data_IF_003001134590
#
_entry.id   IF_003001134590
#
_cell.length_a   1.000
_cell.length_b   1.000
_cell.length_c   1.000
_cell.angle_alpha   90.00
_cell.angle_beta   90.00
_cell.angle_gamma   90.00
#
_symmetry.space_group_name_H-M   'P 1'
#
loop_
_entity.id
_entity.type
_entity.pdbx_description
1 polymer ?
#
# COMPACT_ATOMS: atom_id res chain seq x y z
N UNK A 1 -6.36 18.48 41.63
CA UNK A 1 -5.80 19.02 40.52
C UNK A 1 -4.20 19.44 39.97
N UNK A 2 -4.16 18.82 38.83
CA UNK A 2 -2.81 19.18 38.49
C UNK A 2 -2.85 18.91 36.60
N UNK A 3 -3.26 19.52 36.13
CA UNK A 3 -3.15 19.10 34.38
C UNK A 3 -1.93 19.12 33.73
N UNK A 4 -1.55 17.55 33.46
CA UNK A 4 -0.47 17.32 32.86
C UNK A 4 -0.71 17.86 31.16
N UNK A 5 -0.35 18.99 30.52
CA UNK A 5 -0.32 18.76 29.23
C UNK A 5 0.69 18.63 28.90
N UNK A 6 0.41 17.41 27.88
CA UNK A 6 1.58 16.69 26.79
C UNK A 6 1.50 17.83 25.87
N UNK A 7 3.22 18.33 26.13
CA UNK A 7 3.94 19.21 25.12
C UNK A 7 3.65 18.31 24.13
N UNK A 8 3.47 18.08 22.75
CA UNK A 8 3.96 17.53 21.55
C UNK A 8 5.63 17.85 21.54
N UNK A 9 6.26 17.67 21.41
CA UNK A 9 8.10 17.69 20.93
C UNK A 9 7.68 18.11 19.75
N UNK A 10 8.37 19.37 18.74
CA UNK A 10 8.34 20.11 17.87
C UNK A 10 9.01 18.49 16.79
N UNK A 11 8.56 18.32 15.68
CA UNK A 11 9.45 17.30 14.78
C UNK A 11 10.96 17.87 15.06
N UNK A 12 12.11 17.39 15.17
CA UNK A 12 13.08 17.69 15.26
C UNK A 12 13.32 18.04 13.82
N UNK A 13 13.96 19.38 13.18
CA UNK A 13 14.45 19.54 12.20
C UNK A 13 15.60 18.47 12.15
N UNK A 14 15.99 18.00 10.73
CA UNK A 14 16.60 16.96 10.77
C UNK A 14 18.02 17.92 10.09
N UNK A 15 18.96 17.42 10.78
CA UNK A 15 20.57 17.82 10.81
C UNK A 15 20.94 18.32 9.34
N UNK A 16 21.44 19.57 9.02
CA UNK A 16 21.85 19.31 8.05
C UNK A 16 23.43 18.98 8.03
N UNK A 17 23.37 17.60 7.27
CA UNK A 17 24.62 16.44 7.13
C UNK A 17 24.56 15.50 6.09
N UNK A 18 22.65 15.52 5.65
CA UNK A 18 22.97 13.88 5.14
C UNK A 18 21.58 14.60 3.86
N UNK A 19 22.09 14.97 2.82
CA UNK A 19 21.57 15.76 2.17
C UNK A 19 20.83 14.75 0.90
N UNK A 20 19.80 13.84 1.24
CA UNK A 20 19.01 13.67 -0.25
C UNK A 20 17.70 14.66 0.52
N UNK A 21 17.33 15.43 -0.12
CA UNK A 21 16.26 16.41 -0.40
C UNK A 21 14.68 15.59 -0.68
N UNK A 22 14.72 14.50 -1.31
CA UNK A 22 14.08 14.17 -1.97
C UNK A 22 12.99 13.42 -0.45
N UNK A 23 11.78 13.69 -0.68
CA UNK A 23 10.57 13.14 0.44
C UNK A 23 10.49 11.65 -0.23
N UNK A 24 10.16 10.81 0.57
CA UNK A 24 9.63 9.31 0.32
C UNK A 24 7.99 8.74 0.53
N UNK A 25 7.87 8.07 -0.24
CA UNK A 25 6.44 7.78 -0.36
C UNK A 25 6.30 6.14 -0.43
N UNK A 26 5.60 5.46 0.31
CA UNK A 26 5.40 4.13 0.24
C UNK A 26 4.18 3.79 -0.09
N UNK A 27 3.54 2.56 -0.47
CA UNK A 27 2.54 2.93 -1.28
C UNK A 27 1.63 1.39 -0.12
N UNK A 28 2.93 0.75 0.81
CA UNK A 28 2.36 -0.14 1.31
C UNK A 28 3.09 -0.46 2.77
N UNK A 29 2.15 -0.09 3.69
CA UNK A 29 3.33 -0.50 5.11
C UNK A 29 2.28 -0.84 5.75
N UNK A 30 2.97 -1.43 7.08
CA UNK A 30 1.56 -2.32 8.39
C UNK A 30 2.16 -1.35 9.41
N UNK A 31 1.20 -0.93 10.45
CA UNK A 31 1.93 -1.02 11.70
C UNK A 31 1.45 -1.89 12.94
N UNK A 32 0.02 -2.47 12.35
CA UNK A 32 -0.41 -3.54 13.43
C UNK A 32 -0.73 -4.92 13.02
N UNK A 33 0.60 -5.25 11.51
CA UNK A 33 0.08 -6.66 11.12
C UNK A 33 1.61 -7.36 11.48
N UNK A 34 0.87 -9.00 11.98
CA UNK A 34 2.15 -9.59 12.05
C UNK A 34 2.99 -10.00 13.52
N UNK A 35 4.01 -9.36 13.49
CA UNK A 35 4.95 -9.80 14.23
C UNK A 35 4.49 -8.51 15.74
N UNK A 36 4.50 -7.16 15.17
CA UNK A 36 4.18 -6.32 15.82
C UNK A 36 2.44 -6.22 16.53
N UNK A 37 1.99 -6.93 17.40
CA UNK A 37 1.08 -7.05 18.13
C UNK A 37 0.94 -6.35 18.88
N UNK A 38 2.40 -5.47 19.21
CA UNK A 38 2.26 -4.67 20.33
C UNK A 38 1.94 -3.49 19.90
N UNK A 39 0.94 -2.55 20.75
CA UNK A 39 0.93 -1.21 20.64
C UNK A 39 1.18 -0.50 19.92
N UNK A 40 1.00 0.61 19.15
CA UNK A 40 2.12 1.43 18.56
C UNK A 40 2.18 2.15 19.12
N UNK A 41 1.96 2.64 20.70
CA UNK A 41 2.92 3.43 21.91
C UNK A 41 4.31 2.87 21.66
N UNK A 42 4.84 1.60 21.43
CA UNK A 42 6.34 1.07 21.09
C UNK A 42 7.25 1.94 20.45
N UNK A 43 6.50 2.09 18.73
CA UNK A 43 7.20 3.04 17.52
C UNK A 43 6.22 3.79 17.56
N UNK A 44 7.28 5.20 17.70
CA UNK A 44 6.42 6.54 17.47
C UNK A 44 6.48 6.58 15.64
N UNK A 45 4.88 6.59 15.32
CA UNK A 45 5.30 6.76 13.84
C UNK A 45 6.14 8.24 13.26
N UNK A 46 5.94 9.20 14.14
CA UNK A 46 6.46 10.62 13.63
C UNK A 46 7.53 10.09 13.61
N UNK A 47 9.10 9.42 14.67
CA UNK A 47 10.34 8.97 14.57
C UNK A 47 10.58 7.92 13.42
N UNK A 48 9.70 7.19 13.36
CA UNK A 48 10.09 6.46 12.19
C UNK A 48 10.12 6.65 11.14
N UNK A 49 9.63 7.44 10.48
CA UNK A 49 9.10 8.52 9.19
C UNK A 49 10.17 9.62 8.73
N UNK A 50 10.79 10.32 10.54
CA UNK A 50 11.24 10.98 9.98
C UNK A 50 13.33 10.38 9.96
N UNK A 51 13.26 9.28 10.44
CA UNK A 51 14.32 9.17 9.78
C UNK A 51 14.77 8.59 8.80
N UNK A 52 13.66 8.22 7.51
CA UNK A 52 13.83 8.39 6.42
C UNK A 52 13.55 9.30 5.60
N UNK A 53 13.02 10.62 6.29
CA UNK A 53 11.95 11.76 5.80
C UNK A 53 11.12 11.06 4.74
N UNK A 54 10.32 9.56 4.84
CA UNK A 54 8.88 9.14 4.54
C UNK A 54 7.94 10.43 5.09
N UNK A 55 7.71 11.03 4.01
CA UNK A 55 6.04 11.62 4.14
C UNK A 55 5.07 11.46 3.38
N UNK A 56 4.95 10.39 2.65
CA UNK A 56 3.62 9.94 2.06
C UNK A 56 3.07 8.36 2.22
N UNK A 57 3.04 8.28 3.46
CA UNK A 57 2.76 6.43 3.69
C UNK A 57 1.47 6.13 3.93
N UNK A 58 1.22 4.65 3.27
CA UNK A 58 -0.09 4.29 3.21
C UNK A 58 0.01 2.95 4.54
N UNK A 59 -0.97 3.57 4.98
CA UNK A 59 -1.02 2.74 6.39
C UNK A 59 -2.11 1.65 6.03
N UNK A 60 -1.60 0.25 5.81
CA UNK A 60 -2.31 -0.89 5.32
C UNK A 60 -3.07 -1.21 6.75
N UNK A 61 -4.40 -1.29 6.92
CA UNK A 61 -5.20 -1.84 7.49
C UNK A 61 -5.71 -3.07 6.95
N UNK A 62 -5.12 -4.01 7.61
CA UNK A 62 -5.11 -5.71 7.19
C UNK A 62 -7.22 -6.00 7.36
N UNK A 63 -7.85 -6.13 6.32
CA UNK A 63 -9.21 -5.99 6.58
C UNK A 63 -9.88 -7.35 6.84
N UNK A 64 -9.13 -8.30 6.59
CA UNK A 64 -9.16 -9.59 7.37
C UNK A 64 -8.27 -10.68 7.72
N UNK A 65 -7.93 -9.97 8.94
CA UNK A 65 -6.47 -10.56 9.77
C UNK A 65 -7.22 -11.24 10.61
N UNK A 66 -8.57 -11.32 11.09
CA UNK A 66 -8.87 -12.14 12.40
C UNK A 66 -9.31 -13.65 11.69
N UNK A 67 -9.23 -13.72 10.19
CA UNK A 67 -9.53 -14.92 9.77
C UNK A 67 -8.56 -14.91 9.08
N UNK A 68 -7.43 -15.09 8.85
CA UNK A 68 -5.84 -15.87 8.66
C UNK A 68 -4.86 -16.26 9.55
N UNK A 69 -4.51 -17.32 9.16
CA UNK A 69 -3.38 -17.90 10.06
C UNK A 69 -2.17 -18.32 9.39
N UNK A 70 -1.08 -18.80 10.17
CA UNK A 70 0.51 -18.73 9.66
C UNK A 70 -0.06 -20.21 8.84
N UNK A 71 0.77 -20.64 8.11
CA UNK A 71 1.03 -22.46 8.03
C UNK A 71 2.11 -22.69 7.30
N UNK A 72 2.63 -24.17 6.89
CA UNK A 72 4.09 -24.25 6.46
C UNK A 72 3.78 -23.34 5.00
N UNK A 73 2.92 -23.38 4.46
CA UNK A 73 2.73 -22.82 2.77
C UNK A 73 2.13 -21.22 3.07
N UNK A 74 2.57 -20.81 3.75
CA UNK A 74 2.03 -18.96 4.17
C UNK A 74 0.72 -18.84 4.46
N UNK A 75 0.48 -17.87 4.37
CA UNK A 75 -0.76 -17.17 5.15
C UNK A 75 -1.91 -17.95 4.80
N UNK A 76 -3.30 -18.24 5.54
CA UNK A 76 -3.75 -19.09 5.05
C UNK A 76 -4.97 -18.46 5.48
N UNK A 77 -6.73 -18.81 4.81
CA UNK A 77 -7.84 -18.28 5.22
C UNK A 77 -8.02 -19.61 6.57
N UNK A 78 -8.56 -19.11 7.73
CA UNK A 78 -8.93 -19.46 8.84
C UNK A 78 -10.66 -19.35 9.12
N UNK A 79 -11.06 -19.63 8.71
CA UNK A 79 -12.72 -19.47 8.77
C UNK A 79 -13.05 -18.51 8.07
N UNK A 80 -14.59 -18.36 8.25
CA UNK A 80 -14.88 -16.58 7.05
C UNK A 80 -15.61 -16.06 8.08
N UNK A 81 -15.51 -14.79 8.28
CA UNK A 81 -16.18 -13.74 9.28
C UNK A 81 -18.23 -13.96 8.72
N UNK A 82 -18.40 -13.98 10.00
CA UNK A 82 -19.80 -14.05 9.97
C UNK A 82 -20.36 -12.80 9.50
N UNK A 83 -21.64 -12.45 9.09
CA UNK A 83 -22.43 -11.35 8.60
C UNK A 83 -22.14 -10.00 9.59
N UNK A 84 -21.78 -9.16 8.97
CA UNK A 84 -21.25 -7.68 10.60
C UNK A 84 -19.76 -8.25 10.56
N UNK A 85 -19.20 -9.10 10.77
CA UNK A 85 -17.91 -9.39 11.74
C UNK A 85 -16.95 -8.75 10.85
N UNK A 86 -16.78 -8.24 9.91
CA UNK A 86 -16.02 -7.75 8.92
C UNK A 86 -15.71 -6.20 8.71
N UNK A 87 -16.86 -5.92 8.92
CA UNK A 87 -17.35 -4.61 8.58
C UNK A 87 -17.49 -3.88 10.66
N UNK A 88 -17.58 -4.67 11.21
CA UNK A 88 -16.72 -4.14 12.82
C UNK A 88 -15.91 -3.99 13.29
N UNK A 89 -14.71 -5.41 12.77
CA UNK A 89 -13.54 -5.38 12.79
C UNK A 89 -12.89 -4.24 11.57
N UNK A 90 -13.68 -3.86 10.65
CA UNK A 90 -13.18 -2.27 10.06
C UNK A 90 -13.40 -1.46 10.30
N UNK A 91 -14.39 -0.87 11.37
CA UNK A 91 -14.73 -0.14 12.12
C UNK A 91 -13.64 0.48 13.32
N UNK A 92 -13.63 -0.75 14.08
CA UNK A 92 -12.83 -0.74 14.86
C UNK A 92 -10.93 -0.24 14.51
N UNK A 93 -10.42 -1.05 14.16
CA UNK A 93 -9.51 -0.97 13.50
C UNK A 93 -8.67 0.51 12.70
N UNK A 94 -10.21 1.02 12.36
CA UNK A 94 -9.53 2.27 11.41
C UNK A 94 -9.56 3.62 12.44
N UNK A 95 -10.64 3.06 13.61
CA UNK A 95 -10.85 3.87 14.45
C UNK A 95 -9.40 4.12 15.63
N UNK A 96 -8.78 2.79 15.84
CA UNK A 96 -7.66 2.41 16.25
C UNK A 96 -6.20 3.75 15.62
N UNK A 97 -6.44 3.22 14.09
CA UNK A 97 -5.56 3.87 13.75
C UNK A 97 -5.49 5.48 13.76
N UNK A 98 -6.59 5.90 13.09
CA UNK A 98 -6.66 7.75 13.02
C UNK A 98 -6.64 7.97 14.56
N UNK A 99 -6.81 8.00 15.60
CA UNK A 99 -6.33 7.62 17.17
C UNK A 99 -4.77 7.65 17.36
N UNK A 100 -4.36 6.85 16.65
CA UNK A 100 -3.25 6.51 16.99
C UNK A 100 -2.30 7.26 16.32
N UNK A 101 -2.57 8.35 15.10
CA UNK A 101 -1.95 9.11 14.05
C UNK A 101 -2.36 10.05 14.36
N UNK A 102 -3.27 10.94 15.23
CA UNK A 102 -3.85 12.02 15.85
C UNK A 102 -2.51 11.83 17.04
N UNK A 103 -2.33 10.77 18.05
CA UNK A 103 -1.25 10.78 18.93
C UNK A 103 0.18 10.92 18.44
N UNK A 104 0.41 10.98 17.47
CA UNK A 104 1.51 11.17 17.05
C UNK A 104 1.78 12.77 16.43
N UNK A 105 0.41 13.78 16.08
CA UNK A 105 0.55 14.46 15.61
C UNK A 105 0.87 14.51 13.76
N UNK A 106 0.39 13.35 13.23
CA UNK A 106 0.58 13.01 12.16
C UNK A 106 -1.06 13.17 11.57
N UNK A 107 -0.77 13.89 9.82
CA UNK A 107 -1.55 14.34 9.13
C UNK A 107 -2.38 12.94 8.68
N UNK A 108 -3.48 12.85 8.30
CA UNK A 108 -4.09 11.71 7.41
C UNK A 108 -4.19 12.62 6.37
N UNK A 109 -3.43 12.26 4.66
CA UNK A 109 -4.25 12.13 3.75
C UNK A 109 -5.32 12.44 3.04
N UNK A 110 -6.23 13.57 2.51
CA UNK A 110 -7.67 12.88 1.94
C UNK A 110 -8.00 13.92 1.15
N UNK A 111 -7.15 14.87 0.37
CA UNK A 111 -7.42 15.67 -0.46
C UNK A 111 -5.79 15.97 -0.83
N UNK A 112 -6.37 16.33 -2.58
CA UNK A 112 -5.36 16.57 -3.31
C UNK A 112 -3.97 17.52 -2.52
N UNK A 113 -4.56 18.71 -1.72
CA UNK A 113 -3.64 19.64 -1.26
C UNK A 113 -2.88 18.90 -0.26
N UNK A 114 -3.19 17.68 0.70
CA UNK A 114 -2.15 16.92 1.62
C UNK A 114 -1.26 16.69 0.95
N UNK A 115 -1.43 16.08 -0.28
CA UNK A 115 -0.44 15.26 -0.91
C UNK A 115 0.74 16.25 -1.51
N UNK A 116 -0.10 17.70 -2.06
CA UNK A 116 1.25 18.99 -2.16
C UNK A 116 1.46 19.20 -0.87
N UNK A 117 1.23 18.93 0.05
CA UNK A 117 2.22 18.99 1.57
C UNK A 117 3.18 18.11 1.65
N UNK A 118 2.86 16.75 1.33
CA UNK A 118 3.75 15.87 1.98
C UNK A 118 5.34 15.60 0.28
N UNK A 119 4.47 16.07 -0.69
CA UNK A 119 5.99 16.46 -1.44
C UNK A 119 6.40 17.32 -1.21
N UNK A 120 6.20 18.39 -0.58
CA UNK A 120 7.03 19.35 0.33
C UNK A 120 7.63 19.09 1.32
N UNK A 121 7.41 17.81 2.15
CA UNK A 121 8.16 17.17 2.99
C UNK A 121 7.29 17.30 4.40
N UNK A 122 6.10 17.61 4.73
CA UNK A 122 5.29 17.41 5.59
C UNK A 122 5.04 15.88 6.24
N UNK A 123 4.81 15.53 6.94
CA UNK A 123 4.61 13.87 7.12
C UNK A 123 2.57 13.43 7.12
N UNK A 124 2.24 12.66 6.15
CA UNK A 124 1.41 12.39 6.00
C UNK A 124 1.00 11.04 6.12
N UNK A 125 -0.08 10.27 6.37
CA UNK A 125 -0.63 9.13 6.13
C UNK A 125 -1.28 8.86 5.42
N UNK A 126 -1.61 8.05 4.25
CA UNK A 126 -2.61 6.97 3.52
C UNK A 126 -3.46 6.38 4.26
N UNK A 127 -4.66 6.10 4.41
CA UNK A 127 -5.35 5.06 5.24
C UNK A 127 -5.72 4.08 4.23
N UNK A 128 -5.20 3.55 4.20
CA UNK A 128 -5.56 2.20 3.23
C UNK A 128 -6.31 0.83 3.87
N UNK A 129 -6.72 -0.13 2.89
CA UNK A 129 -7.62 -0.93 3.55
C UNK A 129 -6.87 -2.01 2.64
N UNK A 130 -6.12 -3.12 3.50
CA UNK A 130 -5.71 -4.56 2.63
C UNK A 130 -6.38 -5.74 2.67
N UNK A 131 -7.77 -5.96 1.76
CA UNK A 131 -8.71 -6.94 1.72
C UNK A 131 -9.76 -6.21 2.10
N UNK A 132 -10.52 -6.18 0.74
CA UNK A 132 -12.44 -5.38 1.44
C UNK A 132 -13.31 -6.25 1.69
N UNK A 133 -13.13 -7.44 2.44
CA UNK A 133 -14.13 -8.12 3.48
C UNK A 133 -15.23 -6.91 4.01
N UNK A 134 -14.54 -6.34 4.45
CA UNK A 134 -15.88 -5.10 5.35
C UNK A 134 -17.20 -5.03 4.03
N UNK A 135 -16.89 -4.80 2.82
CA UNK A 135 -18.06 -4.81 2.01
C UNK A 135 -18.71 -6.19 1.81
N UNK A 136 -18.94 -7.00 2.38
CA UNK A 136 -19.81 -8.19 1.84
C UNK A 136 -21.14 -8.34 2.67
N UNK A 137 -20.90 -7.29 3.64
CA UNK A 137 -22.50 -6.83 4.26
C UNK A 137 -23.05 -5.47 3.10
N UNK A 138 -22.24 -5.07 1.82
CA UNK A 138 -22.84 -4.01 1.31
C UNK A 138 -21.72 -3.24 0.61
N UNK A 139 -22.62 -2.01 -0.30
CA UNK A 139 -21.70 -1.22 -1.17
C UNK A 139 -21.43 0.48 -0.23
N UNK A 140 -22.05 0.35 0.87
CA UNK A 140 -22.59 1.43 2.22
C UNK A 140 -21.26 1.80 2.35
N UNK A 141 -20.64 0.49 3.05
CA UNK A 141 -19.16 0.73 3.40
C UNK A 141 -18.50 1.52 2.71
N UNK A 142 -17.84 1.53 1.72
CA UNK A 142 -17.41 2.36 0.61
C UNK A 142 -17.44 4.07 1.13
N UNK A 143 -18.62 4.13 1.36
CA UNK A 143 -18.62 6.02 1.81
C UNK A 143 -18.22 6.11 3.01
N UNK A 144 -18.92 4.82 4.29
CA UNK A 144 -18.37 5.16 5.95
C UNK A 144 -16.52 5.22 5.52
N UNK A 145 -16.23 4.03 4.75
CA UNK A 145 -14.85 4.04 4.80
C UNK A 145 -14.17 5.48 4.00
N UNK A 146 -14.58 5.60 3.28
CA UNK A 146 -14.37 7.15 2.74
C UNK A 146 -14.27 8.41 3.87
N UNK A 147 -16.00 8.57 4.60
CA UNK A 147 -15.72 9.35 5.49
C UNK A 147 -14.74 9.49 6.79
N UNK A 148 -14.60 7.96 6.85
CA UNK A 148 -13.45 7.49 8.14
C UNK A 148 -12.02 8.20 7.29
N UNK A 149 -11.62 8.62 6.19
CA UNK A 149 -10.66 9.09 5.49
C UNK A 149 -9.87 8.09 4.82
N UNK A 150 -10.20 6.82 4.50
CA UNK A 150 -9.83 6.13 3.42
C UNK A 150 -9.77 6.80 2.01
N UNK A 151 -8.55 6.59 1.71
CA UNK A 151 -8.03 6.94 0.21
C UNK A 151 -7.39 5.85 -0.53
N UNK A 152 -7.64 4.98 -0.10
CA UNK A 152 -7.02 3.48 -1.18
C UNK A 152 -6.87 2.48 -0.53
N UNK A 153 -7.66 1.06 -0.87
CA UNK A 153 -8.54 0.09 -0.96
C UNK A 153 -7.94 -1.17 -2.06
N UNK A 154 -7.54 -2.00 -1.37
CA UNK A 154 -7.02 -3.18 -2.00
C UNK A 154 -8.07 -4.20 -1.68
N UNK A 155 -8.45 -5.01 -3.10
CA UNK A 155 -9.76 -5.82 -3.34
C UNK A 155 -9.93 -6.96 -2.68
N UNK A 156 -8.65 -7.36 -2.70
CA UNK A 156 -8.90 -9.21 -1.97
C UNK A 156 -7.25 -9.05 -0.98
N UNK A 157 -7.21 -10.09 -0.22
CA UNK A 157 -5.74 -10.64 -0.18
C UNK A 157 -6.32 -11.70 0.76
N UNK A 158 -5.83 -12.51 1.49
CA UNK A 158 -6.10 -14.15 2.01
C UNK A 158 -7.50 -14.81 2.49
N UNK A 159 -8.56 -13.88 2.74
CA UNK A 159 -10.01 -14.19 2.78
C UNK A 159 -10.50 -13.87 1.38
N UNK A 160 -11.25 -15.02 1.21
CA UNK A 160 -12.70 -14.90 0.16
C UNK A 160 -13.62 -14.05 0.25
N UNK A 161 -13.85 -13.46 -0.55
CA UNK A 161 -14.82 -11.90 -0.43
C UNK A 161 -16.19 -12.34 -1.71
N UNK A 162 -16.84 -11.57 -1.82
CA UNK A 162 -18.16 -11.21 -2.50
C UNK A 162 -17.25 -10.56 -4.40
N UNK A 163 -15.92 -9.86 -3.88
CA UNK A 163 -15.56 -9.27 -4.70
C UNK A 163 -15.03 -9.64 -6.15
N UNK A 164 -13.83 -10.64 -5.32
CA UNK A 164 -13.59 -11.37 -6.65
C UNK A 164 -12.08 -12.40 -5.98
N UNK A 165 -11.29 -12.93 -6.89
CA UNK A 165 -10.54 -13.99 -6.85
C UNK A 165 -9.28 -13.49 -6.69
N UNK A 166 -8.32 -14.01 -4.93
CA UNK A 166 -7.25 -13.99 -5.50
C UNK A 166 -6.07 -14.63 -5.40
N UNK A 167 -4.58 -14.73 -5.86
CA UNK A 167 -3.87 -15.67 -5.93
C UNK A 167 -3.19 -16.68 -5.25
N UNK A 168 -3.47 -16.97 -4.08
CA UNK A 168 -2.96 -18.15 -3.23
C UNK A 168 -3.64 -19.10 -2.87
N UNK A 169 -5.28 -18.96 -3.73
CA UNK A 169 -6.39 -19.95 -3.36
C UNK A 169 -6.86 -20.07 -4.74
N UNK A 170 -7.56 -21.18 -4.73
CA UNK A 170 -8.53 -21.79 -6.02
C UNK A 170 -9.56 -20.50 -6.33
N UNK A 171 -9.42 -20.18 -7.69
CA UNK A 171 -10.53 -18.94 -7.86
C UNK A 171 -11.79 -19.99 -7.34
N UNK A 172 -12.50 -18.93 -7.07
CA UNK A 172 -14.43 -19.36 -7.09
C UNK A 172 -15.17 -18.61 -7.92
N UNK A 173 -14.69 -17.53 -8.36
CA UNK A 173 -15.52 -16.52 -9.22
C UNK A 173 -15.47 -16.33 -10.68
N UNK A 174 -14.11 -16.92 -11.07
CA UNK A 174 -13.09 -16.64 -11.95
C UNK A 174 -13.12 -15.37 -12.31
N UNK A 175 -12.92 -14.48 -11.42
CA UNK A 175 -12.33 -13.60 -11.50
C UNK A 175 -12.92 -12.14 -10.76
N UNK A 176 -13.22 -10.70 -11.15
CA UNK A 176 -13.94 -9.62 -10.53
C UNK A 176 -15.29 -10.35 -10.67
N UNK A 177 -16.35 -10.29 -9.72
CA UNK A 177 -17.72 -10.56 -9.52
C UNK A 177 -18.52 -9.27 -10.12
N UNK A 178 -19.77 -9.13 -10.51
CA UNK A 178 -20.74 -8.32 -10.77
C UNK A 178 -20.70 -7.35 -9.54
N UNK A 179 -20.63 -7.71 -8.48
CA UNK A 179 -20.45 -7.15 -7.01
C UNK A 179 -19.09 -5.77 -7.21
N UNK A 180 -17.74 -6.91 -7.02
CA UNK A 180 -16.33 -6.16 -7.47
C UNK A 180 -16.44 -5.09 -8.38
N UNK A 181 -17.19 -5.35 -9.72
CA UNK A 181 -17.35 -4.06 -10.86
C UNK A 181 -18.29 -2.61 -10.37
N UNK A 182 -18.84 -3.24 -9.54
CA UNK A 182 -19.37 -1.99 -8.80
C UNK A 182 -18.70 -1.31 -7.47
N UNK A 183 -17.97 -2.13 -6.98
CA UNK A 183 -17.39 -1.52 -5.91
C UNK A 183 -15.40 -0.83 -7.01
N UNK A 184 -15.36 -1.55 -7.81
CA UNK A 184 -14.16 -0.35 -8.70
C UNK A 184 -15.11 0.99 -8.93
N UNK A 185 -16.09 0.79 -9.46
CA UNK A 185 -16.87 2.11 -9.93
C UNK A 185 -17.31 3.23 -8.82
N UNK A 186 -17.64 2.64 -7.97
CA UNK A 186 -17.76 3.17 -6.26
C UNK A 186 -16.53 3.98 -6.17
N UNK A 187 -15.36 3.08 -5.86
CA UNK A 187 -14.54 3.83 -5.12
C UNK A 187 -14.08 4.90 -6.45
N UNK A 188 -14.05 4.75 -7.68
CA UNK A 188 -14.20 5.99 -8.66
C UNK A 188 -14.94 7.14 -8.55
N UNK A 189 -16.18 6.70 -8.17
CA UNK A 189 -16.83 7.85 -7.94
C UNK A 189 -16.69 8.53 -6.01
N UNK A 190 -16.03 8.18 -5.18
CA UNK A 190 -15.92 8.73 -4.54
C UNK A 190 -14.53 9.08 -4.32
N UNK A 191 -13.36 8.60 -5.11
CA UNK A 191 -12.02 9.43 -5.22
C UNK A 191 -10.77 8.18 -4.16
N UNK A 192 -11.50 7.12 -4.50
CA UNK A 192 -10.49 6.06 -3.60
C UNK A 192 -9.77 5.51 -4.32
N UNK A 193 -8.48 5.17 -4.18
CA UNK A 193 -7.32 4.44 -4.91
C UNK A 193 -7.96 3.49 -5.14
N UNK A 194 -7.92 2.65 -6.26
CA UNK A 194 -7.88 1.22 -5.99
C UNK A 194 -6.67 0.34 -6.41
N UNK A 195 -6.15 -0.77 -5.71
CA UNK A 195 -5.06 -1.02 -5.31
C UNK A 195 -5.63 -2.66 -5.97
N UNK A 196 -5.00 -3.42 -7.19
CA UNK A 196 -4.97 -4.77 -7.19
C UNK A 196 -3.69 -6.32 -6.80
N UNK A 197 -3.30 -5.40 -5.79
CA UNK A 197 -2.50 -6.66 -5.35
C UNK A 197 -2.96 -7.55 -4.95
N UNK A 198 -2.17 -8.97 -4.46
CA UNK A 198 -3.18 -10.24 -4.47
C UNK A 198 -4.20 -10.84 -5.35
N UNK A 199 -5.07 -10.36 -6.45
CA UNK A 199 -5.18 -10.36 -7.43
C UNK A 199 -5.21 -11.22 -8.28
N UNK A 200 -6.07 -12.31 -8.43
CA UNK A 200 -5.45 -13.29 -9.76
C UNK A 200 -5.56 -12.35 -10.95
N UNK A 201 -4.86 -13.09 -12.02
CA UNK A 201 -4.97 -12.18 -13.30
C UNK A 201 -6.52 -12.15 -14.51
N UNK A 202 -7.36 -12.35 -13.91
CA UNK A 202 -8.86 -12.51 -14.74
C UNK A 202 -9.80 -11.34 -13.91
N UNK A 203 -9.52 -10.89 -12.52
CA UNK A 203 -9.80 -10.12 -11.25
C UNK A 203 -9.14 -8.50 -11.60
N UNK A 204 -7.85 -9.06 -12.43
CA UNK A 204 -7.17 -7.33 -12.79
C UNK A 204 -7.35 -7.39 -14.00
N UNK A 205 -7.48 -8.33 -14.84
CA UNK A 205 -7.66 -7.78 -16.25
C UNK A 205 -9.48 -7.10 -16.60
N UNK A 206 -10.22 -7.48 -15.30
CA UNK A 206 -11.65 -7.42 -15.58
C UNK A 206 -11.79 -6.12 -14.41
N UNK A 207 -10.80 -5.66 -13.53
CA UNK A 207 -10.74 -4.22 -12.67
C UNK A 207 -9.90 -3.43 -13.71
N UNK A 208 -9.43 -3.44 -14.28
CA UNK A 208 -8.45 -2.47 -15.36
C UNK A 208 -9.52 -2.40 -16.80
N UNK A 209 -10.80 -3.00 -17.14
CA UNK A 209 -11.61 -2.72 -18.08
C UNK A 209 -12.51 -1.88 -17.11
N UNK A 210 -13.09 -1.47 -16.16
CA UNK A 210 -14.38 -0.69 -15.42
C UNK A 210 -13.46 0.30 -14.92
N UNK A 211 -12.38 0.03 -14.47
CA UNK A 211 -11.62 1.02 -13.85
C UNK A 211 -11.48 2.82 -14.92
N UNK A 212 -12.38 4.40 -14.44
CA UNK A 212 -12.18 5.17 -15.09
C UNK A 212 -10.51 6.12 -14.41
N UNK A 213 -10.43 5.81 -13.40
CA UNK A 213 -9.23 5.83 -12.76
C UNK A 213 -7.94 5.47 -12.64
N UNK A 214 -6.39 5.75 -12.63
CA UNK A 214 -5.28 4.80 -12.57
C UNK A 214 -5.41 3.84 -11.00
N UNK A 215 -5.24 2.93 -11.46
CA UNK A 215 -5.15 1.64 -10.25
C UNK A 215 -3.50 1.57 -10.22
N UNK A 216 -3.38 0.90 -8.70
CA UNK A 216 -2.30 0.42 -8.70
C UNK A 216 -2.01 -1.04 -8.34
N UNK A 217 -0.94 -1.96 -7.92
CA UNK A 217 0.03 -3.14 -7.72
C UNK A 217 0.36 -2.92 -6.54
N UNK A 218 0.04 -2.53 -4.96
CA UNK A 218 1.28 -1.80 -4.10
C UNK A 218 2.60 -2.40 -3.61
N UNK A 219 2.39 -3.67 -3.96
CA UNK A 219 3.67 -4.64 -3.23
C UNK A 219 3.15 -5.64 -4.04
N UNK A 220 4.38 -6.08 -4.74
CA UNK A 220 5.34 -7.15 -5.20
C UNK A 220 6.38 -7.49 -5.59
N UNK A 221 6.86 -8.10 -6.70
CA UNK A 221 7.88 -8.04 -7.66
C UNK A 221 7.21 -8.24 -8.85
N UNK A 222 7.97 -8.05 -10.23
CA UNK A 222 7.48 -8.34 -11.55
C UNK A 222 8.97 -10.13 -11.68
N UNK A 223 7.49 -10.68 -12.90
CA UNK A 223 8.30 -11.65 -13.29
C UNK A 223 8.45 -12.13 -14.89
N UNK A 224 9.31 -12.62 -15.24
CA UNK A 224 9.01 -12.62 -16.82
C UNK A 224 7.99 -13.80 -17.15
N UNK A 225 7.75 -14.71 -16.23
CA UNK A 225 7.78 -15.95 -16.36
C UNK A 225 6.68 -16.07 -14.78
N UNK A 226 5.16 -16.13 -15.08
CA UNK A 226 4.23 -16.86 -14.12
C UNK A 226 4.49 -18.28 -14.20
N UNK A 227 4.77 -18.74 -13.10
CA UNK A 227 5.03 -20.13 -12.79
C UNK A 227 3.58 -20.75 -12.35
N UNK A 228 2.70 -21.16 -13.12
CA UNK A 228 1.50 -21.95 -12.62
C UNK A 228 1.54 -23.34 -11.49
N UNK A 229 2.69 -23.39 -11.51
CA UNK A 229 2.44 -24.57 -10.68
C UNK A 229 3.37 -24.38 -9.11
N UNK A 230 3.91 -22.68 -8.81
CA UNK A 230 4.31 -22.17 -8.16
C UNK A 230 4.25 -22.77 -6.65
N UNK A 231 5.18 -23.24 -6.14
CA UNK A 231 5.06 -24.05 -4.66
C UNK A 231 5.08 -23.08 -3.47
N UNK A 232 5.65 -22.15 -3.63
CA UNK A 232 5.91 -21.04 -2.43
C UNK A 232 4.64 -19.98 -2.77
N UNK A 233 4.28 -19.76 -1.23
CA UNK A 233 3.20 -18.74 -2.07
C UNK A 233 3.66 -17.14 -2.60
N UNK A 234 4.80 -16.66 -1.98
CA UNK A 234 5.68 -15.74 -2.86
C UNK A 234 5.59 -15.67 -4.21
N UNK A 235 6.22 -16.85 -5.16
CA UNK A 235 5.93 -17.00 -5.98
C UNK A 235 4.86 -17.05 -7.11
N UNK A 236 3.83 -17.24 -6.17
CA UNK A 236 2.01 -16.81 -6.82
C UNK A 236 1.34 -15.42 -6.52
N UNK A 237 2.24 -14.85 -5.81
CA UNK A 237 2.36 -13.55 -5.12
C UNK A 237 3.07 -12.87 -6.54
N UNK A 238 3.68 -13.07 -7.15
CA UNK A 238 4.40 -12.23 -8.24
C UNK A 238 3.22 -12.13 -9.28
N UNK A 239 3.41 -10.42 -9.66
CA UNK A 239 2.57 -9.71 -10.99
C UNK A 239 3.64 -10.33 -12.29
N UNK A 240 2.89 -10.65 -13.20
CA UNK A 240 3.13 -10.82 -14.88
C UNK A 240 3.74 -9.76 -15.53
N UNK A 241 5.13 -9.65 -15.82
CA UNK A 241 5.16 -8.02 -16.45
C UNK A 241 4.09 -7.75 -17.75
N UNK A 242 3.57 -8.94 -18.28
CA UNK A 242 2.39 -8.16 -19.52
C UNK A 242 1.55 -7.70 -18.96
N UNK A 243 0.90 -8.15 -17.51
CA UNK A 243 0.08 -7.41 -16.55
C UNK A 243 0.53 -6.10 -16.08
N UNK A 244 1.71 -6.15 -15.32
CA UNK A 244 2.51 -4.59 -14.95
C UNK A 244 2.72 -3.88 -16.32
N UNK A 245 2.73 -4.41 -17.32
CA UNK A 245 2.57 -3.20 -18.62
C UNK A 245 1.00 -2.64 -18.97
N UNK A 246 0.15 -3.46 -18.64
CA UNK A 246 -1.11 -3.05 -19.19
C UNK A 246 -1.84 -2.10 -17.08
N UNK A 247 -1.19 -2.47 -16.45
CA UNK A 247 -1.47 -1.05 -15.55
C UNK A 247 -0.89 -0.10 -15.77
N UNK A 248 0.65 0.07 -16.24
CA UNK A 248 1.13 0.67 -17.11
C UNK A 248 0.43 1.91 -17.94
N UNK A 249 -0.08 1.08 -18.85
CA UNK A 249 -0.71 1.73 -19.92
C UNK A 249 -1.91 2.35 -19.25
N UNK A 250 -2.81 1.88 -18.04
CA UNK A 250 -3.64 2.44 -17.46
C UNK A 250 -3.27 3.82 -16.87
N UNK A 251 -1.79 4.53 -17.05
CA UNK A 251 -2.03 5.55 -15.85
C UNK A 251 -1.44 4.73 -14.65
N UNK A 252 -1.41 3.43 -14.08
CA UNK A 252 -0.94 3.34 -13.39
C UNK A 252 0.17 2.68 -12.27
N UNK A 253 1.08 2.67 -10.75
CA UNK A 253 1.93 2.36 -10.85
C UNK A 253 1.99 1.03 -9.88
N UNK A 254 3.46 0.14 -10.12
CA UNK A 254 3.78 -1.08 -9.57
C UNK A 254 4.90 -0.90 -8.44
N UNK A 255 4.20 -1.06 -7.10
CA UNK A 255 5.00 -1.25 -6.16
C UNK A 255 6.30 -2.48 -6.02
N UNK A 256 7.42 -1.79 -5.55
CA UNK A 256 8.26 -3.03 -4.78
C UNK A 256 7.99 -3.61 -3.65
N UNK A 257 8.08 -4.39 -3.00
CA UNK A 257 7.99 -5.17 -1.91
C UNK A 257 9.56 -5.49 -1.60
N UNK A 258 9.52 -5.68 0.23
CA UNK A 258 10.96 -5.92 0.48
C UNK A 258 11.63 -7.08 0.72
N UNK A 259 10.91 -8.09 0.03
CA UNK A 259 11.01 -9.71 0.04
C UNK A 259 12.41 -9.84 -0.62
N UNK A 260 13.22 -10.77 0.45
CA UNK A 260 14.68 -10.72 0.00
C UNK A 260 14.81 -11.69 -0.78
N UNK A 261 14.25 -12.84 -1.15
CA UNK A 261 13.96 -13.77 -2.50
C UNK A 261 13.60 -12.78 -4.10
N UNK A 262 13.38 -12.06 -3.65
CA UNK A 262 13.04 -11.17 -4.88
C UNK A 262 14.04 -10.05 -5.09
N UNK A 263 14.70 -9.07 -4.37
CA UNK A 263 15.38 -7.75 -4.06
C UNK A 263 16.57 -8.31 -3.33
N UNK A 264 17.13 -9.19 -3.10
CA UNK A 264 18.49 -9.31 -2.56
C UNK A 264 18.62 -8.91 -1.40
N UNK A 265 19.37 -8.91 -0.65
CA UNK A 265 19.74 -8.69 0.95
C UNK A 265 20.27 -7.06 1.17
N UNK A 266 20.32 -6.81 0.28
CA UNK A 266 20.54 -5.08 0.75
C UNK A 266 20.20 -3.94 0.17
N UNK A 267 19.78 -2.42 0.53
CA UNK A 267 19.03 -1.40 0.26
C UNK A 267 19.66 -1.17 -1.52
N UNK A 268 20.82 -1.60 -1.86
CA UNK A 268 21.37 -1.29 -3.15
C UNK A 268 20.95 -2.31 -4.05
N UNK A 269 20.59 -3.44 -3.84
CA UNK A 269 19.65 -4.64 -4.81
C UNK A 269 18.29 -4.47 -4.60
N UNK A 270 17.93 -3.54 -4.09
CA UNK A 270 16.81 -3.45 -3.94
C UNK A 270 16.27 -2.15 -4.80
N UNK A 271 17.17 -1.26 -4.85
CA UNK A 271 17.55 -0.14 -6.03
C UNK A 271 17.74 -0.55 -7.29
N UNK A 272 18.81 -1.37 -7.23
CA UNK A 272 19.03 -2.46 -8.80
C UNK A 272 17.87 -2.91 -9.30
N UNK A 273 16.63 -3.52 -8.01
CA UNK A 273 15.53 -3.79 -8.81
C UNK A 273 14.72 -2.73 -9.35
N UNK A 274 14.09 -1.56 -8.45
CA UNK A 274 13.80 -0.59 -8.81
C UNK A 274 13.88 0.07 -10.32
N UNK A 275 15.02 0.13 -10.20
CA UNK A 275 15.58 0.67 -11.91
C UNK A 275 15.82 -0.42 -12.94
N UNK A 276 15.77 -2.02 -12.44
CA UNK A 276 15.20 -2.75 -13.61
C UNK A 276 13.30 -3.10 -13.66
N UNK A 277 12.67 -2.66 -13.20
CA UNK A 277 10.92 -2.65 -13.78
C UNK A 277 11.21 -0.91 -13.46
N UNK A 278 11.65 -0.08 -13.63
CA UNK A 278 11.60 1.16 -14.58
C UNK A 278 12.20 0.98 -15.56
N UNK A 279 13.09 0.11 -16.25
CA UNK A 279 13.16 -0.30 -17.58
C UNK A 279 12.40 -1.07 -18.32
N UNK A 280 11.52 -1.66 -17.64
CA UNK A 280 10.55 -2.44 -17.98
C UNK A 280 9.02 -1.88 -18.58
N UNK A 281 8.42 -0.56 -17.60
CA UNK A 281 7.59 -0.05 -17.58
C UNK A 281 7.44 1.33 -17.74
N UNK A 282 8.65 2.18 -17.64
CA UNK A 282 8.90 3.78 -17.87
C UNK A 282 8.66 3.97 -15.92
N UNK A 283 9.54 5.47 -15.67
CA UNK A 283 9.95 5.65 -14.82
C UNK A 283 8.33 6.01 -13.81
N UNK A 284 7.36 6.30 -14.86
CA UNK A 284 6.38 7.09 -14.21
C UNK A 284 5.24 5.82 -13.63
N UNK A 285 5.76 4.76 -13.77
CA UNK A 285 5.16 3.85 -13.62
C UNK A 285 5.25 2.41 -12.28
N UNK A 286 6.18 2.80 -11.54
CA UNK A 286 7.09 2.04 -10.45
C UNK A 286 7.02 3.02 -9.28
N UNK A 287 6.92 2.72 -8.17
CA UNK A 287 7.59 3.00 -6.50
C UNK A 287 7.98 2.18 -5.64
N UNK A 288 7.84 2.88 -4.09
CA UNK A 288 7.78 1.96 -3.07
C UNK A 288 6.67 1.48 -2.85
N UNK A 289 6.60 0.10 -2.14
CA UNK A 289 5.36 -0.59 -1.81
C UNK A 289 6.50 -1.88 -1.00
N UNK A 290 6.54 -1.79 0.67
CA UNK A 290 7.76 -2.58 0.95
C UNK A 290 7.12 -3.58 1.72
N UNK A 291 5.90 -3.16 1.92
CA UNK A 291 5.07 -4.28 3.07
C UNK A 291 6.28 -4.86 4.30
N UNK A 292 6.58 -3.11 4.95
CA UNK A 292 7.22 -3.32 5.33
C UNK A 292 6.19 -3.67 7.21
N UNK A 293 7.14 -4.60 8.15
CA UNK A 293 6.33 -5.32 8.78
C UNK A 293 5.48 -6.15 8.81
N UNK A 294 5.40 -6.67 7.66
CA UNK A 294 4.80 -8.15 7.30
C UNK A 294 5.94 -8.90 6.54
N UNK A 295 6.85 -7.97 5.79
CA UNK A 295 8.05 -9.16 5.33
C UNK A 295 9.02 -9.39 6.28
N UNK A 296 9.17 -10.70 6.49
CA UNK A 296 10.79 -10.96 7.02
C UNK A 296 11.82 -10.97 6.14
N UNK A 297 12.75 -10.42 7.51
CA UNK A 297 14.34 -10.10 6.86
C UNK A 297 14.39 -9.55 5.56
N UNK A 298 14.01 -8.50 5.45
CA UNK A 298 13.56 -7.57 4.44
C UNK A 298 14.88 -6.49 4.46
N UNK A 299 15.54 -6.49 3.23
CA UNK A 299 16.63 -5.54 3.27
C UNK A 299 15.97 -3.91 3.30
N UNK A 300 14.52 -3.72 3.52
CA UNK A 300 14.05 -1.98 3.49
C UNK A 300 13.22 -2.48 4.60
N UNK A 301 13.45 -2.65 5.68
CA UNK A 301 13.09 -2.98 6.99
C UNK A 301 12.25 -1.72 7.98
N UNK A 302 13.40 -0.56 7.19
CA UNK A 302 12.57 0.82 7.97
C UNK A 302 12.87 1.98 6.76
N UNK A 303 12.64 3.13 7.12
CA UNK A 303 12.46 4.16 6.28
C UNK A 303 13.73 4.70 6.15
N UNK A 304 15.16 4.34 7.57
CA UNK A 304 16.01 4.49 6.99
C UNK A 304 16.61 4.00 6.34
N UNK A 305 16.65 2.29 6.06
CA UNK A 305 16.62 1.87 4.75
C UNK A 305 16.45 2.40 3.68
N UNK A 306 15.30 2.74 3.39
CA UNK A 306 14.87 3.13 2.19
C UNK A 306 15.09 4.45 1.15
N UNK A 307 15.90 5.13 2.85
CA UNK A 307 16.50 6.28 2.51
C UNK A 307 18.20 6.12 1.87
N UNK A 308 18.71 4.96 2.50
CA UNK A 308 19.72 4.31 1.70
C UNK A 308 19.02 3.76 0.48
N UNK A 309 18.71 3.92 0.01
CA UNK A 309 17.88 3.22 -1.32
C UNK A 309 17.61 4.66 -2.49
N UNK A 310 16.99 5.71 -1.76
CA UNK A 310 17.19 6.68 -2.54
C UNK A 310 18.75 7.50 -2.65
N UNK A 311 19.18 6.96 -1.62
CA UNK A 311 20.70 8.13 -2.46
C UNK A 311 21.39 7.02 -3.11
N UNK A 312 21.27 5.45 -3.12
CA UNK A 312 21.66 4.54 -4.10
C UNK A 312 21.21 5.31 -5.44
N UNK A 313 19.91 4.84 -6.00
CA UNK A 313 19.16 5.21 -6.51
C UNK A 313 19.71 7.05 -7.24
N UNK A 314 19.87 8.31 -6.58
CA UNK A 314 20.73 9.69 -7.04
C UNK A 314 22.23 9.55 -7.47
N UNK A 315 22.67 8.24 -7.13
CA UNK A 315 23.87 7.80 -7.84
C UNK A 315 23.77 7.41 -8.99
N UNK A 316 22.44 6.74 -9.56
CA UNK A 316 22.67 5.72 -10.54
C UNK A 316 21.40 6.50 -12.19
N UNK A 317 20.71 7.03 -11.44
CA UNK A 317 19.93 7.78 -12.34
C UNK A 317 19.61 9.19 -11.52
N UNK A 318 18.98 10.15 -13.29
CA UNK A 318 19.13 11.47 -12.83
C UNK A 318 17.66 11.83 -11.33
N UNK A 319 18.13 13.07 -10.69
CA UNK A 319 17.06 13.57 -9.78
C UNK A 319 16.03 13.30 -9.65
N UNK A 320 15.09 13.78 -11.17
CA UNK A 320 13.47 13.93 -11.59
C UNK A 320 13.12 12.36 -11.59
N UNK A 321 13.92 11.88 -12.31
CA UNK A 321 13.42 10.32 -12.26
C UNK A 321 13.32 9.29 -10.84
N UNK A 322 14.40 9.63 -10.07
CA UNK A 322 14.48 9.44 -8.08
C UNK A 322 13.16 10.00 -7.80
N UNK A 323 13.00 11.32 -7.94
CA UNK A 323 11.89 11.71 -7.29
C UNK A 323 10.72 11.26 -7.78
N UNK A 324 10.08 11.03 -8.96
CA UNK A 324 9.28 10.61 -9.60
C UNK A 324 8.86 8.85 -8.91
N UNK A 325 9.86 8.47 -8.74
CA UNK A 325 9.48 6.61 -8.25
C UNK A 325 9.81 7.04 -6.91
N UNK A 326 10.53 8.04 -6.19
CA UNK A 326 10.27 8.04 -4.75
C UNK A 326 9.34 8.71 -3.49
N UNK A 327 7.91 9.11 -4.25
CA UNK A 327 7.24 9.70 -3.97
C UNK A 327 6.17 10.29 -5.18
N UNK A 328 6.48 10.85 -6.32
CA UNK A 328 6.02 11.41 -7.25
C UNK A 328 4.73 10.58 -7.79
N UNK A 329 5.50 9.60 -8.26
CA UNK A 329 4.29 8.57 -8.57
C UNK A 329 3.21 8.13 -7.90
N UNK A 330 3.21 7.66 -6.72
CA UNK A 330 1.77 7.39 -5.45
C UNK A 330 1.32 8.66 -5.31
N UNK A 331 1.85 9.54 -5.29
CA UNK A 331 0.67 11.02 -4.97
C UNK A 331 0.19 11.16 -6.26
N UNK A 332 0.39 11.31 -7.51
CA UNK A 332 0.18 11.23 -8.81
C UNK A 332 -1.14 10.35 -8.65
N UNK A 333 -0.89 8.99 -8.72
CA UNK A 333 -2.10 8.32 -8.85
C UNK A 333 -3.58 8.26 -7.71
N UNK A 334 -3.04 8.68 -6.42
CA UNK A 334 -3.90 9.24 -5.36
C UNK A 334 -4.30 11.05 -5.99
N UNK A 335 -3.55 11.33 -6.24
CA UNK A 335 -4.27 13.15 -7.09
C UNK A 335 -5.55 12.52 -7.98
N UNK A 336 -4.77 11.87 -8.95
CA UNK A 336 -5.58 11.27 -10.26
C UNK A 336 -7.15 10.69 -9.46
N UNK A 337 -7.17 9.57 -8.58
CA UNK A 337 -8.09 8.68 -8.32
C UNK A 337 -9.29 10.00 -7.41
N UNK A 338 -8.76 11.10 -6.42
CA UNK A 338 -9.47 11.77 -5.65
C UNK A 338 -9.88 12.72 -6.64
N UNK A 339 -9.31 12.91 -7.51
CA UNK A 339 -9.78 14.43 -8.59
C UNK A 339 -10.91 13.45 -9.17
N UNK A 340 -10.73 12.26 -10.30
CA UNK A 340 -11.66 11.72 -10.96
C UNK A 340 -13.16 11.54 -10.16
N UNK A 341 -13.41 11.80 -8.75
CA UNK A 341 -14.36 11.45 -8.59
C UNK A 341 -15.67 13.07 -8.50
N UNK A 342 -15.05 14.24 -9.45
CA UNK A 342 -15.59 15.38 -9.57
C UNK A 342 -16.10 15.39 -10.79
N UNK A 343 -15.78 14.13 -12.02
CA UNK A 343 -15.95 14.06 -13.22
C UNK A 343 -17.03 13.36 -13.51
#
# INVERSE_FOLDING_TARGET
>A
MLGAAAVAAPYAALRAGDSSSIPIGDMHAHLFFGISRQPATVRPLGKLMGEGNATLVSWALVGDQPWIRPSPRGLRQKGSPKPGAATKWFTEEIARVRKHAAQQGIKIATTPADLDLALKGEPHVVLSVEGASFLDDGIEGLEAAHKAGVRHIQLVHFVRNTIGDFQTEAPQHGGLTDFGRKVVEECNRLGILVDLAHATRPTVDQALAVAKAPLVWSHSSITKSVRANARAQWMMRQLGLDQAKQIAAKGGVVGLWGLRSDVGATPESYGDRIIEMAGWLGDDHVGFGTDMNAVANSPVASYRDLRRVVRYLERKIAADRVRKIAIGNYARVLREAMEGAKA
#
